data_IF_951700010946
#
_entry.id   IF_951700010946
#
_cell.length_a   1.000
_cell.length_b   1.000
_cell.length_c   1.000
_cell.angle_alpha   90.00
_cell.angle_beta   90.00
_cell.angle_gamma   90.00
#
_symmetry.space_group_name_H-M   'P 1'
#
loop_
_entity.id
_entity.type
_entity.pdbx_description
1 polymer ?
#
# COMPACT_ATOMS: atom_id res chain seq x y z
N UNK A 1 -4.92 -8.38 -5.53
CA UNK A 1 -4.71 -8.07 -6.64
C UNK A 1 -5.52 -8.87 -7.53
N UNK A 2 -6.86 -8.86 -8.34
CA UNK A 2 -7.48 -9.42 -9.19
C UNK A 2 -6.55 -9.97 -10.98
N UNK A 3 -5.76 -8.85 -10.69
CA UNK A 3 -4.99 -8.53 -12.19
C UNK A 3 -3.50 -10.17 -12.06
N UNK A 4 -3.92 -10.56 -11.18
CA UNK A 4 -2.57 -11.60 -11.12
C UNK A 4 -1.05 -11.08 -11.25
N UNK A 5 -1.26 -10.07 -10.59
CA UNK A 5 0.23 -9.16 -9.92
C UNK A 5 0.86 -8.93 -11.64
N UNK A 6 0.11 -8.16 -12.73
CA UNK A 6 1.04 -7.93 -13.48
C UNK A 6 2.55 -7.06 -13.58
N UNK A 7 2.59 -6.40 -12.17
CA UNK A 7 3.80 -6.14 -11.96
C UNK A 7 5.23 -7.82 -11.97
N UNK A 8 4.36 -8.76 -11.01
CA UNK A 8 5.17 -9.95 -11.38
C UNK A 8 5.82 -10.36 -12.37
N UNK A 9 4.54 -10.59 -13.03
CA UNK A 9 4.33 -11.14 -14.43
C UNK A 9 4.79 -10.29 -15.54
N UNK A 10 5.03 -8.62 -15.88
CA UNK A 10 5.78 -7.61 -16.73
C UNK A 10 7.49 -8.18 -15.76
N UNK A 11 7.64 -7.86 -14.74
CA UNK A 11 9.06 -7.31 -14.52
C UNK A 11 9.79 -9.04 -14.44
N UNK A 12 9.57 -9.93 -13.72
CA UNK A 12 9.75 -11.10 -13.23
C UNK A 12 10.13 -12.25 -14.68
N UNK A 13 8.65 -11.84 -15.12
CA UNK A 13 8.37 -12.87 -16.62
C UNK A 13 9.00 -12.65 -17.68
N UNK A 14 8.88 -10.97 -18.54
CA UNK A 14 9.29 -10.15 -18.76
C UNK A 14 8.26 -10.63 -20.51
N UNK A 15 7.21 -11.55 -20.00
CA UNK A 15 6.27 -12.58 -21.43
C UNK A 15 5.42 -11.54 -21.87
N UNK A 16 4.60 -11.35 -20.90
CA UNK A 16 3.22 -10.84 -21.45
C UNK A 16 2.78 -10.12 -20.44
N UNK A 17 1.20 -9.47 -20.90
CA UNK A 17 0.74 -8.74 -20.32
C UNK A 17 -0.40 -9.72 -20.02
N UNK A 18 -1.13 -10.63 -21.33
CA UNK A 18 -2.31 -11.06 -21.67
C UNK A 18 -2.40 -12.64 -21.82
N UNK A 19 -1.39 -13.43 -21.32
CA UNK A 19 -1.84 -14.49 -21.38
C UNK A 19 -1.06 -15.06 -22.61
N UNK A 20 0.00 -14.41 -23.49
CA UNK A 20 0.47 -14.44 -24.19
C UNK A 20 0.94 -16.18 -25.02
N UNK A 21 1.52 -17.00 -24.11
CA UNK A 21 1.81 -18.43 -24.41
C UNK A 21 0.73 -19.12 -24.99
N UNK A 22 -0.89 -19.09 -24.41
CA UNK A 22 -1.84 -19.15 -24.67
C UNK A 22 -2.12 -18.70 -25.98
N UNK A 23 -2.17 -17.77 -26.38
CA UNK A 23 -2.24 -17.05 -27.99
C UNK A 23 -1.01 -17.68 -28.43
N UNK A 24 0.18 -17.62 -28.16
CA UNK A 24 0.84 -18.19 -28.92
C UNK A 24 0.93 -20.21 -30.02
N UNK A 25 0.16 -20.43 -28.65
CA UNK A 25 0.03 -21.82 -29.22
C UNK A 25 -1.53 -21.79 -30.17
N UNK A 26 -2.20 -20.53 -29.93
CA UNK A 26 -3.66 -20.68 -30.46
C UNK A 26 -3.43 -19.94 -32.11
N UNK A 27 -2.25 -19.25 -32.24
CA UNK A 27 -1.91 -18.72 -33.49
C UNK A 27 -0.02 -18.81 -33.78
N UNK A 28 0.17 -20.08 -34.26
CA UNK A 28 1.16 -20.04 -34.51
C UNK A 28 1.85 -19.75 -35.63
N UNK A 29 1.21 -19.36 -36.80
CA UNK A 29 1.41 -18.97 -38.08
C UNK A 29 1.53 -16.89 -37.98
N UNK A 30 0.97 -16.70 -36.80
CA UNK A 30 0.42 -14.95 -36.79
C UNK A 30 1.65 -14.45 -36.63
N UNK A 31 2.49 -13.72 -37.66
CA UNK A 31 3.02 -12.68 -37.19
C UNK A 31 2.72 -11.59 -36.13
N UNK A 32 1.90 -11.20 -36.18
CA UNK A 32 0.98 -10.52 -34.97
C UNK A 32 1.66 -10.52 -33.42
N UNK A 33 1.79 -11.77 -33.10
CA UNK A 33 2.32 -12.91 -32.21
C UNK A 33 3.60 -12.54 -31.90
N UNK A 34 4.31 -12.76 -32.72
CA UNK A 34 5.95 -12.29 -32.68
C UNK A 34 6.30 -10.68 -31.81
N UNK A 35 5.30 -9.92 -32.44
CA UNK A 35 5.32 -8.67 -32.37
C UNK A 35 4.93 -8.09 -30.57
N UNK A 36 3.90 -8.41 -30.43
CA UNK A 36 2.84 -8.56 -29.49
C UNK A 36 3.53 -8.63 -27.89
N UNK A 37 3.91 -9.91 -27.96
CA UNK A 37 4.63 -10.16 -26.69
C UNK A 37 6.04 -10.03 -26.55
N UNK A 38 6.53 -9.74 -27.41
CA UNK A 38 7.92 -9.18 -26.93
C UNK A 38 8.25 -7.81 -26.43
N UNK A 39 8.53 -7.76 -24.95
CA UNK A 39 8.67 -6.91 -24.38
C UNK A 39 10.07 -6.45 -24.80
N UNK A 40 9.95 -4.77 -25.28
CA UNK A 40 10.78 -4.70 -26.28
C UNK A 40 10.22 -3.03 -26.61
N UNK A 41 10.80 -2.04 -25.51
CA UNK A 41 10.71 -0.88 -25.74
C UNK A 41 10.63 -0.31 -27.35
N UNK A 42 11.24 -0.84 -28.65
CA UNK A 42 11.49 -0.40 -29.72
C UNK A 42 10.34 -1.80 -30.18
N UNK A 43 9.56 -2.38 -29.81
CA UNK A 43 8.72 -3.18 -30.66
C UNK A 43 7.29 -2.10 -31.03
N UNK A 44 6.69 -2.11 -31.82
CA UNK A 44 5.80 -1.44 -32.37
C UNK A 44 4.25 -1.84 -31.74
N UNK A 45 4.39 -3.35 -31.41
CA UNK A 45 3.19 -4.13 -30.80
C UNK A 45 3.40 -4.05 -29.56
N UNK A 46 4.35 -3.58 -28.63
CA UNK A 46 4.98 -3.54 -27.28
C UNK A 46 3.49 -3.85 -26.25
N UNK A 47 2.94 -4.32 -25.98
CA UNK A 47 2.02 -4.60 -24.71
C UNK A 47 1.97 -3.44 -23.75
N UNK A 48 1.16 -2.46 -24.36
CA UNK A 48 1.34 -0.64 -23.66
C UNK A 48 0.02 -0.72 -22.49
N UNK A 49 -0.47 -1.50 -22.37
CA UNK A 49 -1.71 -1.61 -20.96
C UNK A 49 -0.71 -2.32 -20.16
N UNK A 50 -0.74 -3.58 -19.66
CA UNK A 50 -0.06 -3.84 -18.43
C UNK A 50 1.04 -3.55 -17.78
N UNK A 51 2.67 -2.98 -18.62
CA UNK A 51 3.16 -2.37 -17.83
C UNK A 51 3.34 -1.21 -17.64
N UNK A 52 2.79 -0.33 -18.32
CA UNK A 52 2.72 1.14 -17.85
C UNK A 52 1.31 1.18 -17.25
N UNK A 53 0.39 0.57 -16.95
CA UNK A 53 -0.39 0.68 -15.91
C UNK A 53 -0.04 0.30 -14.88
N UNK A 54 0.79 -1.18 -14.51
CA UNK A 54 1.86 -1.44 -13.35
C UNK A 54 2.00 -0.24 -12.79
N UNK A 55 2.68 0.43 -13.87
CA UNK A 55 4.20 1.67 -13.36
C UNK A 55 3.39 2.58 -12.59
N UNK A 56 1.72 3.04 -13.17
CA UNK A 56 0.81 3.93 -12.34
C UNK A 56 0.59 3.47 -11.29
N UNK A 57 0.21 2.12 -10.64
CA UNK A 57 0.35 1.70 -9.53
C UNK A 57 0.97 1.90 -8.13
N UNK A 58 2.20 2.17 -8.50
CA UNK A 58 3.75 2.61 -7.15
C UNK A 58 2.76 3.79 -6.74
N UNK A 59 2.69 5.28 -7.72
CA UNK A 59 2.51 6.58 -7.68
C UNK A 59 1.70 6.52 -6.43
N UNK A 60 0.14 5.85 -7.25
CA UNK A 60 -1.33 5.72 -6.82
C UNK A 60 -1.29 4.97 -5.59
N UNK A 61 -0.45 4.08 -4.77
CA UNK A 61 0.19 3.93 -3.89
C UNK A 61 0.52 4.86 -2.83
N UNK A 62 1.73 5.23 -3.37
CA UNK A 62 2.43 6.23 -2.44
C UNK A 62 1.52 7.42 -2.06
N UNK A 63 0.80 7.90 -3.29
CA UNK A 63 0.11 8.95 -3.21
C UNK A 63 -1.06 8.71 -1.66
N UNK A 64 -1.80 7.79 -1.65
CA UNK A 64 -2.95 7.51 -1.12
C UNK A 64 -2.44 6.84 0.44
N UNK A 65 -0.67 6.42 0.50
CA UNK A 65 -0.62 6.08 2.20
C UNK A 65 -1.28 6.49 2.84
N UNK A 66 -1.37 7.89 3.13
CA UNK A 66 -2.25 8.68 3.78
C UNK A 66 -3.02 9.56 3.54
N UNK A 67 -4.27 9.67 4.01
CA UNK A 67 -5.27 10.23 3.71
C UNK A 67 -5.88 11.70 4.97
N UNK A 68 -6.11 12.81 4.16
CA UNK A 68 -6.42 13.75 5.16
C UNK A 68 -7.68 13.63 5.34
N UNK A 69 -8.69 14.27 6.59
CA UNK A 69 -10.09 14.20 6.72
C UNK A 69 -9.83 15.75 7.63
N UNK A 70 -11.46 15.90 7.89
CA UNK A 70 -12.29 17.46 8.79
C UNK A 70 -11.36 17.39 10.28
N UNK A 71 -11.01 15.48 10.58
CA UNK A 71 -10.55 15.65 12.18
C UNK A 71 -9.07 15.53 12.14
N UNK A 72 -8.29 15.10 11.00
CA UNK A 72 -6.71 14.53 10.99
C UNK A 72 -6.79 13.70 9.78
N UNK A 73 -5.98 12.86 10.60
CA UNK A 73 -5.08 12.00 9.14
C UNK A 73 -5.34 10.63 9.15
N UNK A 74 -5.10 9.99 7.91
CA UNK A 74 -5.26 8.02 8.25
C UNK A 74 -4.49 7.65 7.62
N UNK A 75 -3.89 6.84 7.94
CA UNK A 75 -3.01 5.88 7.63
C UNK A 75 -3.81 4.81 6.55
N UNK A 76 -3.65 4.56 5.49
CA UNK A 76 -4.60 3.86 4.61
C UNK A 76 -3.51 2.93 4.41
N UNK A 77 -2.43 2.77 4.39
CA UNK A 77 -1.62 1.93 3.71
C UNK A 77 -0.16 1.59 4.78
N UNK A 78 0.91 0.81 5.26
CA UNK A 78 1.82 0.43 5.71
C UNK A 78 3.05 0.14 5.07
N UNK A 79 4.01 1.30 5.00
CA UNK A 79 5.21 1.08 3.78
C UNK A 79 5.95 2.36 4.93
N UNK A 80 7.61 1.87 4.45
CA UNK A 80 8.65 3.29 4.90
C UNK A 80 8.11 4.67 4.02
N UNK A 81 7.60 5.23 4.70
CA UNK A 81 7.49 6.81 3.87
C UNK A 81 7.61 8.14 5.16
N UNK A 82 7.38 9.29 4.40
CA UNK A 82 7.10 10.49 4.75
C UNK A 82 6.15 11.04 4.23
N UNK A 83 5.11 11.64 5.49
CA UNK A 83 4.28 12.39 5.39
C UNK A 83 4.20 13.72 5.92
N UNK A 84 3.29 14.60 4.77
CA UNK A 84 3.37 15.91 5.56
C UNK A 84 2.25 16.97 4.91
N UNK A 85 1.32 16.90 6.19
CA UNK A 85 0.24 17.87 5.94
C UNK A 85 0.24 18.98 6.78
N UNK A 86 -0.92 19.49 7.08
CA UNK A 86 -1.39 20.85 8.07
C UNK A 86 -2.86 21.16 8.49
N UNK A 87 -2.66 20.83 10.35
CA UNK A 87 -3.98 20.86 10.27
C UNK A 87 -3.87 22.16 11.48
N UNK A 88 -5.29 22.58 11.65
CA UNK A 88 -5.35 23.91 12.16
C UNK A 88 -4.15 24.81 12.45
N UNK A 89 -4.13 24.95 11.10
CA UNK A 89 -2.56 25.86 10.54
C UNK A 89 -1.31 25.44 11.22
N UNK A 90 -1.17 24.27 11.76
CA UNK A 90 0.14 23.63 12.06
C UNK A 90 0.50 22.80 10.98
N UNK A 91 2.22 22.69 10.67
CA UNK A 91 2.86 22.12 9.77
C UNK A 91 2.76 20.35 10.87
N UNK A 92 2.35 19.37 10.04
CA UNK A 92 2.94 18.02 10.94
C UNK A 92 3.42 17.15 9.87
N UNK A 93 4.44 16.91 10.35
CA UNK A 93 5.49 15.15 9.86
C UNK A 93 5.15 13.98 10.03
N UNK A 94 4.57 12.92 9.29
CA UNK A 94 4.46 11.44 9.90
C UNK A 94 5.26 10.83 9.09
N UNK A 95 6.20 9.69 10.03
CA UNK A 95 6.93 9.36 9.31
C UNK A 95 6.86 7.57 9.38
N UNK A 96 6.82 6.95 8.67
CA UNK A 96 6.35 5.65 9.02
C UNK A 96 7.74 4.92 9.08
N UNK A 97 8.24 4.20 9.59
CA UNK A 97 9.32 3.39 9.67
C UNK A 97 8.73 2.19 10.05
N UNK A 98 9.64 0.84 9.18
CA UNK A 98 8.64 -0.71 8.79
C UNK A 98 9.69 -1.03 7.97
N UNK A 99 9.59 -1.94 7.76
CA UNK A 99 9.89 -3.46 7.44
C UNK A 99 9.09 -4.30 6.53
N UNK A 100 7.92 -3.55 6.32
CA UNK A 100 6.56 -4.16 5.92
C UNK A 100 6.48 -4.63 4.71
N UNK A 101 5.85 -5.31 4.05
CA UNK A 101 5.20 -6.71 4.53
C UNK A 101 6.51 -7.94 5.52
N UNK A 102 7.35 -7.58 5.54
CA UNK A 102 8.89 -8.69 6.01
C UNK A 102 8.65 -8.53 7.23
N UNK A 103 8.49 -7.84 8.01
CA UNK A 103 8.00 -7.32 9.79
C UNK A 103 6.48 -6.66 9.73
N UNK A 104 6.04 -7.68 10.67
CA UNK A 104 4.49 -7.06 11.08
C UNK A 104 4.34 -5.89 12.03
N UNK A 105 5.42 -5.19 11.83
CA UNK A 105 5.64 -3.67 12.75
C UNK A 105 6.14 -2.46 12.13
N UNK A 106 5.18 -1.51 12.85
CA UNK A 106 5.21 -0.29 12.03
C UNK A 106 5.56 0.61 13.41
N UNK A 107 6.52 1.77 13.25
CA UNK A 107 6.61 2.34 14.17
C UNK A 107 6.41 4.06 13.10
N UNK A 108 5.65 4.61 14.10
CA UNK A 108 5.35 5.91 13.85
C UNK A 108 5.78 7.04 14.41
N UNK A 109 6.60 8.22 13.58
CA UNK A 109 7.19 8.91 14.61
C UNK A 109 6.45 10.66 13.85
N UNK A 110 5.83 11.41 15.16
CA UNK A 110 4.84 12.24 14.75
C UNK A 110 5.53 13.98 15.01
N UNK A 111 5.13 14.59 14.10
CA UNK A 111 6.35 15.80 14.57
C UNK A 111 5.53 17.03 13.78
N UNK A 112 4.67 17.59 14.95
CA UNK A 112 3.74 18.76 14.29
C UNK A 112 5.19 19.83 15.12
N UNK A 113 4.66 21.08 14.27
CA UNK A 113 5.72 22.17 14.42
C UNK A 113 5.23 22.75 15.93
N UNK A 114 4.00 22.57 15.99
CA UNK A 114 3.68 22.36 17.69
C UNK A 114 2.72 21.82 18.33
N UNK A 115 2.35 21.94 19.58
CA UNK A 115 1.18 20.84 20.11
C UNK A 115 0.22 21.18 19.22
N UNK A 116 -0.83 20.15 19.05
CA UNK A 116 -2.13 20.34 18.27
C UNK A 116 -2.63 18.85 18.67
N UNK A 117 -4.33 19.08 18.97
CA UNK A 117 -5.22 18.06 19.05
C UNK A 117 -5.46 17.65 17.50
N UNK A 118 -5.30 16.34 17.05
CA UNK A 118 -6.01 15.94 15.99
C UNK A 118 -6.15 13.95 16.27
N UNK A 119 -7.19 13.72 15.56
CA UNK A 119 -7.38 12.13 15.04
C UNK A 119 -6.74 11.69 14.34
N UNK A 120 -5.69 11.09 14.77
CA UNK A 120 -4.74 9.74 13.83
C UNK A 120 -5.52 8.62 13.79
N UNK A 121 -5.96 8.29 12.51
CA UNK A 121 -6.50 6.69 12.20
C UNK A 121 -5.77 6.00 11.63
N UNK A 122 -5.74 4.94 11.77
CA UNK A 122 -4.93 3.46 11.52
C UNK A 122 -5.49 2.71 10.95
N UNK A 123 -5.35 1.91 9.71
CA UNK A 123 -6.36 1.07 9.11
C UNK A 123 -6.32 -0.01 9.43
N UNK A 124 -7.30 -0.58 9.98
CA UNK A 124 -7.29 -2.41 10.22
C UNK A 124 -7.50 -3.47 9.46
N UNK A 125 -6.09 -4.14 9.16
CA UNK A 125 -6.29 -4.92 7.80
C UNK A 125 -6.70 -6.21 8.08
N UNK A 126 -7.36 -6.50 6.95
CA UNK A 126 -8.64 -7.29 7.24
C UNK A 126 -8.21 -8.90 7.08
N UNK A 127 -6.80 -9.64 7.00
CA UNK A 127 -6.12 -10.82 7.23
C UNK A 127 -5.26 -10.32 8.77
N UNK A 128 -5.77 -9.12 9.60
CA UNK A 128 -5.12 -9.07 10.90
C UNK A 128 -6.00 -10.06 11.71
N UNK A 129 -5.63 -10.61 12.79
CA UNK A 129 -6.36 -11.11 13.71
C UNK A 129 -6.29 -10.26 14.93
N UNK A 130 -5.36 -9.80 15.56
CA UNK A 130 -5.22 -8.68 16.34
C UNK A 130 -4.10 -7.39 15.76
N UNK A 131 -4.31 -6.10 16.49
CA UNK A 131 -3.75 -4.84 16.05
C UNK A 131 -3.19 -4.36 17.65
N UNK A 132 -1.94 -4.36 17.87
CA UNK A 132 -1.04 -4.24 19.33
C UNK A 132 -1.06 -2.49 18.76
N UNK A 133 -1.39 -1.67 19.53
CA UNK A 133 -0.83 0.24 20.06
C UNK A 133 -0.57 0.60 21.17
N UNK A 134 0.33 0.82 21.19
CA UNK A 134 2.15 1.07 21.92
C UNK A 134 1.07 -0.19 23.42
N UNK A 135 1.57 -1.36 23.03
CA UNK A 135 1.12 -2.43 23.72
C UNK A 135 -0.87 -2.22 24.28
N UNK A 136 -1.57 -1.80 23.63
CA UNK A 136 -2.91 -1.88 24.17
C UNK A 136 -3.38 -2.88 22.25
N UNK A 137 -4.34 -4.06 22.96
CA UNK A 137 -4.71 -5.04 21.50
C UNK A 137 -6.17 -4.49 21.01
N UNK A 138 -6.01 -4.62 19.91
CA UNK A 138 -7.08 -4.22 19.50
C UNK A 138 -7.76 -5.24 18.17
N UNK A 139 -8.73 -5.48 18.24
CA UNK A 139 -9.43 -6.61 17.30
C UNK A 139 -10.50 -5.80 16.45
N UNK A 140 -11.02 -6.47 15.14
CA UNK A 140 -12.20 -6.01 14.21
C UNK A 140 -13.06 -5.41 15.10
N UNK A 141 -13.55 -6.25 16.32
CA UNK A 141 -15.11 -5.34 16.98
C UNK A 141 -14.34 -3.94 17.76
N UNK A 142 -13.54 -3.48 17.77
CA UNK A 142 -12.97 -2.02 18.38
C UNK A 142 -12.81 -1.12 17.15
N UNK A 143 -12.99 -1.78 15.98
CA UNK A 143 -12.89 -0.45 14.86
C UNK A 143 -13.87 -0.33 14.41
N UNK A 144 -13.69 1.34 14.30
CA UNK A 144 -15.00 2.22 13.45
C UNK A 144 -14.90 2.09 11.91
N UNK A 145 -15.60 1.62 11.15
CA UNK A 145 -15.47 1.29 9.75
C UNK A 145 -14.01 1.01 9.10
N UNK A 146 -13.27 -0.09 10.08
CA UNK A 146 -12.12 -0.80 10.16
C UNK A 146 -11.19 -0.14 10.31
N UNK A 147 -11.35 0.95 11.04
CA UNK A 147 -9.80 1.83 11.29
C UNK A 147 -10.49 1.98 13.40
N UNK A 148 -8.78 2.11 13.50
CA UNK A 148 -8.53 2.64 14.64
C UNK A 148 -8.31 4.06 14.87
N UNK A 149 -8.99 4.81 15.89
CA UNK A 149 -8.74 6.14 15.92
C UNK A 149 -7.95 6.39 17.07
N UNK A 150 -6.98 7.44 16.96
CA UNK A 150 -6.49 7.98 18.50
C UNK A 150 -6.87 9.41 17.98
N UNK A 151 -7.46 10.00 19.01
CA UNK A 151 -7.60 11.09 18.91
C UNK A 151 -7.28 12.08 20.42
N UNK A 152 -5.72 12.70 20.28
CA UNK A 152 -5.18 13.15 21.14
C UNK A 152 -4.55 14.71 20.61
N UNK A 153 -4.09 15.28 22.06
CA UNK A 153 -2.70 16.01 21.90
C UNK A 153 -1.98 15.53 20.58
N UNK A 154 -1.21 15.76 20.34
CA UNK A 154 0.07 15.70 19.75
C UNK A 154 1.55 16.19 19.88
N UNK A 155 2.52 15.62 20.49
CA UNK A 155 3.82 16.86 20.97
C UNK A 155 4.85 16.34 20.07
N UNK A 156 5.65 17.04 19.40
CA UNK A 156 7.00 16.60 18.55
C UNK A 156 7.78 15.45 19.26
N UNK A 157 8.57 14.49 18.61
CA UNK A 157 8.80 13.52 19.00
C UNK A 157 7.61 12.31 19.50
N UNK A 158 6.40 12.36 19.66
CA UNK A 158 5.09 11.19 19.89
C UNK A 158 5.91 9.81 18.54
N UNK A 159 5.57 9.34 19.55
CA UNK A 159 5.91 7.87 18.89
C UNK A 159 4.38 6.95 19.48
N UNK A 160 4.24 5.97 18.19
CA UNK A 160 3.13 4.85 18.27
C UNK A 160 4.44 3.62 17.20
N UNK A 161 4.15 2.73 18.30
CA UNK A 161 4.45 1.41 18.00
C UNK A 161 2.85 0.57 17.46
N UNK A 162 3.05 -0.25 16.16
CA UNK A 162 2.11 -0.65 15.75
C UNK A 162 2.83 -2.23 15.78
N UNK A 163 1.55 -3.41 15.88
CA UNK A 163 2.24 -4.63 16.18
C UNK A 163 1.13 -5.00 15.07
N UNK A 164 1.01 -5.92 14.40
CA UNK A 164 0.13 -6.99 13.49
C UNK A 164 0.25 -8.23 14.16
N UNK A 165 -0.37 -8.93 14.34
CA UNK A 165 -0.68 -10.91 14.68
C UNK A 165 -1.45 -11.02 13.69
N UNK A 166 -1.20 -11.97 12.61
CA UNK A 166 -1.47 -12.57 11.49
C UNK A 166 -2.14 -13.59 12.13
N UNK A 167 -3.09 -14.14 11.32
CA UNK A 167 -3.92 -15.57 11.65
C UNK A 167 -3.79 -16.40 10.51
N UNK A 168 -2.73 -17.57 10.16
CA UNK A 168 -2.48 -18.04 9.10
C UNK A 168 -3.56 -19.40 8.61
N UNK A 169 -4.87 -18.66 7.42
CA UNK A 169 -5.64 -19.63 7.32
C UNK A 169 -5.15 -20.61 6.41
N UNK A 170 -4.94 -21.68 6.07
CA UNK A 170 -5.13 -22.84 5.09
C UNK A 170 -6.75 -22.97 4.60
N UNK A 171 -6.79 -22.23 3.55
CA UNK A 171 -8.20 -22.65 3.07
C UNK A 171 -7.75 -24.15 2.14
N UNK A 172 -8.32 -25.11 2.67
CA UNK A 172 -8.49 -26.75 2.00
C UNK A 172 -9.47 -27.03 0.54
#
# INVERSE_FOLDING_TARGET
FGMQHPILHAIMYCKTDNCYEANERKHPDSNQFNTRYKYSPTHEEAAVCCVPNTARTIPAFVENMFQENNNGFTALFYGPCEFYGTFNNVAIKITQLTEYPHDLSVKCLIEPESSVRFALSFRYPGWAKMMIINGVTFTKNDTQNSLIILDRTWQHHDVIDIKFIADIQFNT
#
